data_IF_659967817072
#
_entry.id   IF_659967817072
#
_cell.length_a   1.000
_cell.length_b   1.000
_cell.length_c   1.000
_cell.angle_alpha   90.00
_cell.angle_beta   90.00
_cell.angle_gamma   90.00
#
_symmetry.space_group_name_H-M   'P 1'
#
loop_
_entity.id
_entity.type
_entity.pdbx_description
1 polymer ?
#
# COMPACT_ATOMS: atom_id res chain seq x y z
N UNK A 1 -8.01 -8.55 -60.72
CA UNK A 1 -8.88 -8.41 -60.14
C UNK A 1 -8.73 -8.33 -58.33
N UNK A 2 -8.57 -7.99 -57.94
CA UNK A 2 -7.79 -8.31 -56.57
C UNK A 2 -8.28 -8.94 -55.31
N UNK A 3 -8.04 -9.95 -54.26
CA UNK A 3 -8.28 -10.47 -53.24
C UNK A 3 -7.15 -9.57 -52.41
N UNK A 4 -7.57 -8.67 -51.28
CA UNK A 4 -7.03 -8.18 -50.41
C UNK A 4 -6.47 -9.12 -49.39
N UNK A 5 -4.83 -8.90 -49.17
CA UNK A 5 -4.13 -9.54 -47.39
C UNK A 5 -5.54 -9.07 -46.57
N UNK A 6 -5.57 -10.20 -45.92
CA UNK A 6 -6.41 -9.90 -44.76
C UNK A 6 -5.11 -10.10 -43.91
N UNK A 7 -4.94 -8.65 -43.37
CA UNK A 7 -3.67 -8.76 -42.58
C UNK A 7 -3.94 -9.30 -40.79
N UNK A 8 -3.56 -10.20 -40.65
CA UNK A 8 -3.68 -10.75 -38.84
C UNK A 8 -3.11 -9.88 -38.06
N UNK A 9 -3.97 -9.24 -37.28
CA UNK A 9 -4.02 -8.28 -36.22
C UNK A 9 -3.97 -9.32 -35.03
N UNK A 10 -3.07 -9.94 -35.15
CA UNK A 10 -2.66 -10.59 -33.47
C UNK A 10 -1.77 -10.75 -32.64
N UNK A 11 -0.62 -9.53 -32.91
CA UNK A 11 0.49 -9.73 -32.35
C UNK A 11 1.23 -8.93 -31.63
N UNK A 12 0.00 -7.80 -31.01
CA UNK A 12 0.44 -6.37 -29.93
C UNK A 12 0.14 -6.97 -28.47
N UNK A 13 -0.64 -7.66 -28.37
CA UNK A 13 -1.27 -7.81 -26.92
C UNK A 13 -0.73 -8.09 -26.00
N UNK A 14 0.42 -9.02 -26.40
CA UNK A 14 1.80 -9.85 -25.26
C UNK A 14 2.71 -9.01 -24.93
N UNK A 15 2.94 -8.35 -25.74
CA UNK A 15 4.17 -7.59 -25.55
C UNK A 15 3.66 -6.28 -23.90
N UNK A 16 2.42 -5.57 -24.64
CA UNK A 16 1.84 -5.05 -23.29
C UNK A 16 2.07 -5.29 -22.03
N UNK A 17 1.76 -7.04 -21.89
CA UNK A 17 1.04 -7.48 -20.61
C UNK A 17 2.74 -7.26 -20.43
N UNK A 18 3.52 -8.04 -20.81
CA UNK A 18 5.28 -8.29 -20.49
C UNK A 18 5.82 -6.72 -20.15
N UNK A 19 5.90 -5.38 -20.91
CA UNK A 19 5.73 -4.47 -20.53
C UNK A 19 5.53 -4.31 -19.27
N UNK A 20 4.16 -4.48 -18.57
CA UNK A 20 3.54 -3.96 -17.50
C UNK A 20 3.98 -4.98 -16.25
N UNK A 21 4.42 -5.49 -16.41
CA UNK A 21 4.92 -6.93 -15.65
C UNK A 21 6.10 -6.86 -15.29
N UNK A 22 6.99 -6.22 -15.97
CA UNK A 22 8.62 -5.49 -15.95
C UNK A 22 8.37 -4.20 -15.08
N UNK A 23 7.42 -3.29 -15.77
CA UNK A 23 7.69 -1.72 -14.70
C UNK A 23 6.81 -1.82 -13.09
N UNK A 24 5.60 -3.39 -12.95
CA UNK A 24 5.66 -3.67 -11.73
C UNK A 24 6.21 -4.32 -10.89
N UNK A 25 7.52 -5.06 -11.78
CA UNK A 25 8.55 -5.94 -10.66
C UNK A 25 9.62 -4.88 -10.40
N UNK A 26 9.77 -3.62 -11.13
CA UNK A 26 10.68 -2.84 -10.77
C UNK A 26 10.08 -1.42 -9.85
N UNK A 27 8.71 -1.86 -10.28
CA UNK A 27 8.43 -1.00 -8.60
C UNK A 27 8.00 -1.62 -7.68
N UNK A 28 8.09 -2.85 -7.34
CA UNK A 28 8.14 -3.68 -6.56
C UNK A 28 9.51 -3.91 -6.00
N UNK A 29 10.61 -3.92 -6.78
CA UNK A 29 12.03 -3.70 -6.34
C UNK A 29 12.79 -2.48 -5.84
N UNK A 30 11.66 -1.51 -6.22
CA UNK A 30 11.94 -0.11 -5.54
C UNK A 30 11.39 0.31 -4.29
N UNK A 31 10.21 -0.59 -4.09
CA UNK A 31 9.72 -0.08 -2.64
C UNK A 31 9.67 -1.01 -1.87
N UNK A 32 10.16 -2.17 -2.03
CA UNK A 32 10.92 -3.50 -1.30
C UNK A 32 12.31 -3.11 -0.59
N UNK A 33 13.25 -2.81 -1.58
CA UNK A 33 14.76 -2.05 -1.28
C UNK A 33 14.70 -0.89 -0.36
N UNK A 34 13.66 0.51 -0.52
CA UNK A 34 13.74 0.99 0.18
C UNK A 34 12.58 0.53 1.94
N UNK A 35 12.15 -0.68 1.91
CA UNK A 35 11.32 -0.81 3.00
C UNK A 35 12.76 -0.87 4.17
N UNK A 36 13.97 -1.28 3.67
CA UNK A 36 14.62 -2.24 4.63
C UNK A 36 15.96 -1.04 5.12
N UNK A 37 16.11 0.05 4.28
CA UNK A 37 16.56 1.31 5.24
C UNK A 37 15.85 2.22 5.61
N UNK A 38 15.11 2.56 5.65
CA UNK A 38 13.86 3.30 6.24
C UNK A 38 13.39 2.90 7.62
N UNK A 39 14.04 4.31 8.66
CA UNK A 39 13.27 4.18 10.12
C UNK A 39 11.88 4.50 10.11
N UNK A 40 11.64 4.27 11.34
CA UNK A 40 9.62 3.94 11.76
C UNK A 40 9.41 5.45 11.86
N UNK A 41 8.41 5.80 11.32
CA UNK A 41 7.46 7.24 10.96
C UNK A 41 6.84 7.10 12.22
N UNK A 42 6.68 8.39 12.55
CA UNK A 42 5.64 8.44 13.68
C UNK A 42 4.09 8.17 13.39
N UNK A 43 3.50 8.52 12.34
CA UNK A 43 2.09 8.28 12.36
C UNK A 43 2.54 6.50 11.69
N UNK A 44 3.27 5.94 11.03
CA UNK A 44 3.14 4.95 10.40
C UNK A 44 3.59 3.88 12.04
N UNK A 45 3.90 4.03 13.21
CA UNK A 45 3.65 3.99 14.54
C UNK A 45 2.47 3.63 15.29
N UNK A 46 1.87 4.83 14.64
CA UNK A 46 0.45 5.06 15.37
C UNK A 46 -0.75 4.54 14.64
N UNK A 47 -0.56 3.89 13.23
CA UNK A 47 -1.56 3.44 12.47
C UNK A 47 -1.54 1.79 13.19
N UNK A 48 -0.28 1.80 12.58
CA UNK A 48 -0.02 0.34 13.24
C UNK A 48 -0.36 -0.22 14.47
N UNK A 49 0.04 0.22 15.72
CA UNK A 49 -0.42 0.02 17.28
C UNK A 49 -1.47 -0.19 17.19
N UNK A 50 -2.33 1.20 16.74
CA UNK A 50 -4.03 1.24 16.82
C UNK A 50 -4.52 0.34 16.20
N UNK A 51 -4.29 0.19 15.48
CA UNK A 51 -4.93 -1.16 14.17
C UNK A 51 -4.82 -2.54 14.86
N UNK A 52 -3.81 -2.83 14.95
CA UNK A 52 -3.60 -4.39 15.85
C UNK A 52 -3.90 -4.19 16.93
N UNK A 53 -4.58 -3.56 17.80
CA UNK A 53 -5.00 -2.91 19.20
C UNK A 53 -6.52 -3.27 18.89
N UNK A 54 -7.07 -2.84 17.60
CA UNK A 54 -8.38 -2.95 17.16
C UNK A 54 -8.71 -4.68 17.17
N UNK A 55 -7.75 -4.87 16.54
CA UNK A 55 -8.24 -6.59 16.31
C UNK A 55 -8.37 -7.46 17.70
N UNK A 56 -7.14 -7.32 18.52
CA UNK A 56 -7.22 -7.48 19.91
C UNK A 56 -8.10 -7.32 21.18
N UNK A 57 -8.44 -6.27 20.97
CA UNK A 57 -9.16 -5.78 22.34
C UNK A 57 -10.76 -5.59 21.80
N UNK A 58 -10.89 -5.47 20.74
CA UNK A 58 -12.16 -4.31 19.33
C UNK A 58 -12.09 -3.06 20.51
N UNK A 59 -11.67 -2.58 20.62
CA UNK A 59 -11.61 -1.20 21.51
C UNK A 59 -10.47 0.00 20.35
N UNK A 60 -11.32 0.79 20.09
CA UNK A 60 -11.17 1.70 19.42
C UNK A 60 -10.69 2.95 19.64
N UNK A 61 -10.46 2.88 20.75
CA UNK A 61 -9.75 4.26 21.48
C UNK A 61 -8.51 5.03 21.01
N UNK A 62 -7.29 4.15 20.37
CA UNK A 62 -6.15 4.84 20.28
C UNK A 62 -6.32 5.05 18.73
N UNK A 63 -6.04 6.18 18.50
CA UNK A 63 -5.43 6.91 17.44
C UNK A 63 -7.28 7.03 16.57
N UNK A 64 -8.20 7.83 17.01
CA UNK A 64 -9.73 8.12 16.56
C UNK A 64 -9.80 8.87 15.41
N UNK A 65 -8.84 9.59 14.80
CA UNK A 65 -8.95 10.72 14.14
C UNK A 65 -9.31 10.38 12.52
N UNK A 66 -8.88 9.07 12.44
CA UNK A 66 -8.92 8.71 11.09
C UNK A 66 -9.87 7.27 11.38
N UNK A 67 -10.57 6.89 10.20
CA UNK A 67 -11.51 5.54 9.88
C UNK A 67 -10.60 4.38 10.18
N UNK A 68 -11.27 3.49 11.29
CA UNK A 68 -10.02 1.96 11.07
C UNK A 68 -9.76 0.74 10.03
N UNK A 69 -10.06 1.27 8.98
CA UNK A 69 -9.85 0.26 7.68
C UNK A 69 -8.77 0.10 7.02
N UNK A 70 -7.89 0.99 7.04
CA UNK A 70 -6.66 0.94 7.06
C UNK A 70 -5.45 0.86 7.98
N UNK A 71 -5.59 0.73 8.93
CA UNK A 71 -5.20 0.46 10.74
C UNK A 71 -5.89 -1.18 10.80
N UNK A 72 -6.58 -1.33 10.44
CA UNK A 72 -6.60 -2.93 10.18
C UNK A 72 -5.75 -3.75 9.15
N UNK A 73 -6.31 -3.11 7.64
CA UNK A 73 -5.58 -3.89 7.00
C UNK A 73 -3.37 -3.50 7.21
N UNK A 74 -3.35 -2.86 7.62
CA UNK A 74 -1.60 -2.44 7.86
C UNK A 74 -1.60 -3.25 8.86
N UNK A 75 -2.37 -3.70 10.28
CA UNK A 75 -1.80 -4.09 11.12
C UNK A 75 -2.51 -6.02 10.64
N UNK A 76 -3.45 -6.54 10.03
CA UNK A 76 -3.86 -7.93 9.29
C UNK A 76 -2.75 -8.73 9.61
N UNK A 77 -1.52 -8.56 8.68
CA UNK A 77 -0.28 -9.14 8.46
C UNK A 77 0.33 -9.59 10.29
N UNK A 78 0.03 -9.17 11.04
CA UNK A 78 0.69 -8.77 12.22
C UNK A 78 0.26 -9.80 12.87
N UNK A 79 -0.87 -10.08 12.64
CA UNK A 79 -1.60 -11.31 13.55
C UNK A 79 -1.02 -12.42 13.96
N UNK A 80 -0.59 -13.22 13.04
CA UNK A 80 -0.02 -14.33 13.11
C UNK A 80 1.15 -13.93 13.86
N UNK A 81 1.95 -13.23 14.48
CA UNK A 81 3.13 -12.83 15.61
C UNK A 81 2.41 -13.00 16.57
N UNK A 82 0.84 -12.89 17.30
CA UNK A 82 0.93 -12.97 18.49
C UNK A 82 1.68 -11.90 19.79
N UNK A 83 1.23 -10.53 18.75
CA UNK A 83 2.12 -9.62 20.22
C UNK A 83 1.35 -8.95 21.06
N UNK A 84 2.08 -8.47 22.03
CA UNK A 84 1.15 -8.50 23.41
C UNK A 84 0.51 -6.99 23.13
N UNK A 85 -0.27 -6.38 22.83
CA UNK A 85 -1.10 -5.20 23.30
C UNK A 85 -0.94 -4.70 24.72
N UNK A 86 0.17 -3.53 25.05
CA UNK A 86 0.29 -3.19 26.36
C UNK A 86 -0.91 -2.37 27.03
N UNK A 87 -2.02 -2.79 27.35
CA UNK A 87 -3.47 -2.37 28.05
C UNK A 87 -3.11 -1.97 29.63
N UNK A 88 -2.49 -2.29 30.17
CA UNK A 88 -2.18 -2.57 31.39
C UNK A 88 -1.33 -0.63 31.40
N UNK A 89 -0.69 -0.61 30.26
CA UNK A 89 0.06 0.95 30.21
C UNK A 89 -0.63 2.46 30.59
N UNK A 90 -0.28 2.99 31.21
CA UNK A 90 -0.77 4.46 31.47
C UNK A 90 -1.13 4.90 30.16
N UNK A 91 -0.65 4.96 29.08
CA UNK A 91 -0.87 5.45 27.67
C UNK A 91 -2.37 4.58 27.12
N UNK A 92 -2.61 3.50 27.54
CA UNK A 92 -3.48 2.63 27.04
C UNK A 92 -4.76 3.70 27.74
N UNK A 93 -4.54 3.97 29.39
CA UNK A 93 -6.21 4.34 29.43
C UNK A 93 -6.68 5.90 29.42
N UNK A 94 -4.84 6.79 29.10
CA UNK A 94 -5.45 8.04 29.16
C UNK A 94 -5.63 8.24 27.52
N UNK A 95 -5.58 7.56 26.75
CA UNK A 95 -5.55 7.59 25.37
C UNK A 95 -4.28 8.09 24.69
N UNK A 96 -3.23 8.03 25.39
CA UNK A 96 -2.01 8.91 24.74
C UNK A 96 -1.37 8.11 23.52
N UNK A 97 -1.49 8.27 22.73
CA UNK A 97 -1.08 7.40 21.00
C UNK A 97 0.35 7.05 21.06
N UNK A 98 1.12 8.72 21.19
CA UNK A 98 2.49 8.15 21.18
C UNK A 98 3.07 7.51 22.31
N UNK A 99 2.57 7.37 23.46
CA UNK A 99 3.64 6.60 24.01
C UNK A 99 3.30 5.51 24.17
N UNK A 100 1.57 5.16 23.40
CA UNK A 100 0.94 3.74 23.31
C UNK A 100 2.02 3.09 22.43
N UNK A 101 2.11 3.39 21.50
CA UNK A 101 3.13 3.21 20.44
C UNK A 101 4.96 2.39 20.36
N UNK A 102 5.25 3.68 21.11
CA UNK A 102 6.37 3.50 21.51
C UNK A 102 6.20 1.55 22.28
N UNK A 103 5.40 2.05 23.57
CA UNK A 103 5.35 0.83 24.15
C UNK A 103 4.87 -0.42 23.65
N UNK A 104 3.92 -0.24 22.48
CA UNK A 104 3.75 -1.48 21.48
C UNK A 104 4.57 -1.93 20.55
N UNK A 105 5.45 -1.02 19.87
CA UNK A 105 6.41 -1.47 18.75
C UNK A 105 7.81 -1.91 19.42
N UNK A 106 8.26 -1.08 20.51
CA UNK A 106 9.53 -1.49 20.97
C UNK A 106 9.60 -1.93 22.07
N UNK A 107 8.62 -2.68 22.51
CA UNK A 107 8.73 -4.08 23.83
C UNK A 107 9.43 -5.12 23.76
N UNK A 108 9.62 -5.17 22.29
CA UNK A 108 10.93 -6.55 22.00
C UNK A 108 11.77 -5.68 20.52
N UNK A 109 12.70 -4.94 20.45
CA UNK A 109 13.79 -4.50 19.74
C UNK A 109 13.96 -5.42 18.41
N UNK A 110 13.70 -7.30 18.86
CA UNK A 110 13.68 -7.82 17.71
C UNK A 110 12.96 -7.68 16.86
N UNK A 111 11.93 -7.82 17.15
CA UNK A 111 10.53 -8.17 16.29
C UNK A 111 10.14 -6.86 15.54
N UNK A 112 10.40 -5.78 16.02
CA UNK A 112 10.53 -3.94 14.77
C UNK A 112 10.59 -4.28 14.19
N UNK A 113 11.33 -4.57 13.42
CA UNK A 113 11.63 -4.77 11.96
C UNK A 113 10.77 -5.97 11.32
N UNK A 114 10.49 -6.67 12.18
CA UNK A 114 9.74 -7.62 11.52
C UNK A 114 7.81 -7.05 11.34
N UNK A 115 7.80 -6.17 12.43
CA UNK A 115 6.29 -5.44 12.62
C UNK A 115 6.58 -4.60 11.51
N UNK A 116 7.31 -3.62 11.17
CA UNK A 116 7.23 -2.76 9.99
C UNK A 116 7.33 -3.07 8.60
N UNK A 117 8.42 -4.00 8.54
CA UNK A 117 8.21 -5.07 7.60
C UNK A 117 7.10 -5.95 6.80
N UNK A 118 6.01 -6.45 7.94
CA UNK A 118 4.54 -6.69 7.56
C UNK A 118 3.80 -6.18 7.44
N UNK A 119 3.82 -4.78 7.63
CA UNK A 119 2.65 -3.82 7.74
C UNK A 119 3.26 -2.94 6.41
N UNK A 120 4.10 -3.02 6.04
CA UNK A 120 4.95 -2.05 4.99
C UNK A 120 4.44 -2.71 3.73
N UNK A 121 4.51 -4.37 3.50
CA UNK A 121 4.00 -5.08 2.90
C UNK A 121 2.19 -4.80 2.28
N UNK A 122 1.78 -4.52 3.54
CA UNK A 122 0.09 -4.15 3.44
C UNK A 122 -0.16 -3.23 2.65
N UNK A 123 0.78 -1.88 2.80
CA UNK A 123 1.01 -0.42 1.60
C UNK A 123 1.20 -0.61 0.50
N UNK A 124 2.36 -1.64 0.35
CA UNK A 124 2.74 -2.06 -1.29
C UNK A 124 1.82 -2.32 -1.90
N UNK A 125 1.04 -3.28 -1.50
CA UNK A 125 0.13 -4.24 -2.20
C UNK A 125 -0.71 -3.04 -2.79
N UNK A 126 -1.21 -1.84 -1.85
CA UNK A 126 -2.15 -0.72 -2.26
C UNK A 126 -1.22 -0.21 -3.26
N UNK A 127 -0.26 0.64 -3.07
CA UNK A 127 0.66 0.52 -4.18
C UNK A 127 0.25 -0.12 -5.72
N UNK A 128 0.87 -0.90 -5.42
CA UNK A 128 0.68 -2.18 -6.73
C UNK A 128 -0.70 -2.39 -7.41
N UNK A 129 -1.91 -2.17 -6.46
CA UNK A 129 -3.43 -1.87 -6.60
C UNK A 129 -3.17 -0.67 -7.48
N UNK A 130 -2.89 0.83 -7.14
CA UNK A 130 -3.68 1.82 -7.32
C UNK A 130 -2.57 2.05 -8.92
N UNK A 131 -1.30 1.31 -9.37
CA UNK A 131 -0.54 1.02 -10.84
C UNK A 131 -1.38 0.33 -11.65
N UNK A 132 -2.34 -0.63 -11.45
CA UNK A 132 -3.12 -1.27 -11.97
C UNK A 132 -4.02 -0.57 -12.85
N UNK A 133 -4.65 0.25 -11.97
CA UNK A 133 -6.20 1.19 -12.24
C UNK A 133 -5.22 2.38 -12.92
N UNK A 134 -3.82 2.88 -13.09
CA UNK A 134 -3.63 3.64 -13.16
C UNK A 134 -3.49 3.34 -14.70
N UNK A 135 -3.11 2.20 -14.76
CA UNK A 135 -2.53 1.56 -16.03
C UNK A 135 -3.90 1.64 -16.76
N UNK A 136 -4.87 0.57 -16.58
CA UNK A 136 -6.59 0.35 -16.84
C UNK A 136 -6.89 1.97 -17.46
N UNK A 137 -7.32 2.73 -16.69
CA UNK A 137 -7.73 3.83 -16.87
C UNK A 137 -7.34 4.74 -17.97
N UNK A 138 -5.94 4.89 -17.92
CA UNK A 138 -5.19 5.39 -19.16
C UNK A 138 -5.21 4.54 -20.41
N UNK A 139 -5.75 3.39 -20.41
CA UNK A 139 -5.79 2.59 -21.65
C UNK A 139 -6.88 2.73 -21.90
N UNK A 140 -8.22 2.72 -21.05
CA UNK A 140 -9.66 2.75 -21.34
C UNK A 140 -9.46 4.30 -22.22
N UNK A 141 -8.93 5.00 -21.83
CA UNK A 141 -9.37 6.79 -22.41
C UNK A 141 -8.67 6.70 -23.76
N UNK A 142 -7.24 6.53 -23.88
CA UNK A 142 -6.25 6.77 -24.81
C UNK A 142 -5.55 5.45 -25.36
N UNK A 143 -6.41 4.35 -25.06
CA UNK A 143 -5.68 3.05 -25.78
C UNK A 143 -4.59 2.12 -24.79
N UNK A 144 -3.94 1.28 -25.19
CA UNK A 144 -2.99 0.68 -24.48
C UNK A 144 -1.64 0.82 -24.39
N UNK A 145 -1.29 1.79 -25.71
CA UNK A 145 0.34 2.82 -24.86
C UNK A 145 0.04 3.91 -24.22
N UNK A 146 -0.94 4.79 -24.10
CA UNK A 146 -1.03 5.28 -22.84
C UNK A 146 -1.23 4.84 -21.48
N UNK A 147 -1.76 3.72 -21.36
CA UNK A 147 -1.49 2.90 -20.38
C UNK A 147 -0.67 2.54 -19.57
N UNK A 148 0.78 1.83 -20.54
CA UNK A 148 1.68 1.73 -20.40
C UNK A 148 2.60 3.05 -19.93
N UNK A 149 2.17 4.26 -20.53
CA UNK A 149 2.85 5.53 -20.70
C UNK A 149 2.65 5.84 -19.19
N UNK A 150 1.53 5.68 -19.06
CA UNK A 150 0.94 6.34 -17.58
C UNK A 150 1.50 5.37 -16.20
N UNK A 151 1.53 3.79 -16.49
CA UNK A 151 2.47 3.26 -15.48
C UNK A 151 3.51 3.54 -15.10
N UNK A 152 4.27 3.92 -16.63
CA UNK A 152 5.86 4.39 -16.60
C UNK A 152 5.91 5.81 -15.67
N UNK A 153 5.00 6.58 -15.72
CA UNK A 153 5.31 7.45 -15.01
C UNK A 153 5.14 7.39 -14.01
N UNK A 154 3.96 6.40 -13.31
CA UNK A 154 3.40 6.04 -11.47
C UNK A 154 4.88 5.41 -11.12
N UNK A 155 4.99 4.76 -12.09
CA UNK A 155 6.32 3.35 -11.61
C UNK A 155 7.67 4.36 -11.47
N UNK A 156 8.21 5.80 -11.91
CA UNK A 156 9.39 6.55 -11.56
C UNK A 156 9.07 7.57 -10.85
N UNK A 157 7.43 7.65 -10.39
CA UNK A 157 7.33 9.20 -9.49
C UNK A 157 8.24 8.75 -8.23
N UNK A 158 8.66 9.95 -7.58
CA UNK A 158 9.31 9.68 -6.11
C UNK A 158 8.36 9.55 -5.34
N UNK A 159 7.14 10.66 -4.75
CA UNK A 159 6.30 9.97 -3.94
C UNK A 159 5.67 9.06 -3.93
N UNK A 160 5.30 8.07 -4.84
CA UNK A 160 4.60 7.13 -5.28
C UNK A 160 5.16 6.37 -4.56
N UNK A 161 6.85 5.99 -4.36
CA UNK A 161 7.63 5.00 -3.91
C UNK A 161 7.96 5.56 -2.82
N UNK A 162 7.91 6.80 -2.20
CA UNK A 162 8.27 6.82 -0.76
C UNK A 162 6.73 6.51 0.00
N UNK A 163 5.53 7.18 -0.70
CA UNK A 163 4.22 6.52 -0.22
C UNK A 163 3.90 5.53 0.12
N UNK A 164 4.28 4.49 -0.85
CA UNK A 164 4.08 3.13 -1.13
C UNK A 164 5.21 2.18 -0.28
N UNK A 165 6.20 2.39 0.42
CA UNK A 165 6.84 2.02 1.22
C UNK A 165 7.10 2.44 2.44
N UNK A 166 6.24 3.07 3.48
CA UNK A 166 5.81 3.36 4.46
C UNK A 166 4.39 2.87 4.89
N UNK A 167 4.06 2.63 5.93
CA UNK A 167 2.72 2.14 6.50
C UNK A 167 1.89 3.57 6.81
N UNK A 168 1.56 4.62 5.95
CA UNK A 168 0.57 5.33 6.30
C UNK A 168 -0.78 5.58 5.58
N UNK A 169 -1.42 5.95 6.29
CA UNK A 169 -3.02 6.22 5.23
C UNK A 169 -2.82 7.08 3.80
N UNK A 170 -2.29 8.43 3.71
CA UNK A 170 -2.10 8.71 2.57
C UNK A 170 -1.93 7.88 1.25
N UNK A 171 -1.80 6.77 0.96
CA UNK A 171 -1.47 6.18 -0.38
C UNK A 171 -2.68 5.08 -0.55
N UNK A 172 -3.12 4.45 1.08
CA UNK A 172 -4.10 4.16 0.64
C UNK A 172 -5.99 4.97 0.59
N UNK A 173 -5.58 6.08 1.28
CA UNK A 173 -6.71 6.92 0.95
C UNK A 173 -6.39 7.53 -0.59
N UNK A 174 -5.27 7.65 -1.44
CA UNK A 174 -5.13 8.03 -2.48
C UNK A 174 -5.77 6.98 -3.45
N UNK A 175 -5.30 5.91 -3.14
CA UNK A 175 -5.73 4.58 -3.99
C UNK A 175 -7.06 4.60 -3.95
N UNK A 176 -7.89 4.58 -2.88
CA UNK A 176 -9.26 4.28 -2.94
C UNK A 176 -9.88 5.28 -3.49
N UNK A 177 -9.54 6.43 -3.27
CA UNK A 177 -10.07 7.98 -3.79
C UNK A 177 -10.04 7.77 -5.46
N UNK A 178 -8.73 7.35 -5.88
CA UNK A 178 -8.56 7.33 -7.62
C UNK A 178 -9.56 6.14 -8.31
N UNK A 179 -9.56 4.98 -7.61
CA UNK A 179 -10.40 3.52 -8.28
C UNK A 179 -11.90 4.08 -7.58
N UNK A 180 -12.40 5.12 -6.41
CA UNK A 180 -13.67 5.49 -6.57
C UNK A 180 -14.08 6.42 -7.74
N UNK A 181 -12.71 6.98 -8.10
CA UNK A 181 -13.42 7.78 -9.63
C UNK A 181 -13.24 7.29 -10.45
N UNK A 182 -12.49 6.15 -11.12
CA UNK A 182 -12.48 5.13 -12.05
C UNK A 182 -13.89 4.97 -12.27
N UNK A 183 -14.64 4.22 -11.10
CA UNK A 183 -15.96 3.36 -11.32
C UNK A 183 -17.17 4.33 -11.20
N UNK A 184 -16.64 5.88 -11.04
CA UNK A 184 -17.58 7.17 -11.63
C UNK A 184 -17.91 7.36 -13.08
N UNK A 185 -16.43 7.21 -13.16
CA UNK A 185 -16.37 7.37 -14.83
C UNK A 185 -16.60 6.49 -15.67
N UNK A 186 -17.06 5.37 -15.19
CA UNK A 186 -17.03 4.23 -15.78
C UNK A 186 -19.16 4.08 -16.50
#
# INVERSE_FOLDING_TARGET
MLCVSEGRKRDGAGWHQIAAALLISAFLLQTILSLKDNSTVTDEAFDIASGYSYWITRDGRMNREHPPLVKLWLSLPLLPLGLKVPTEAPSWRTGAEGAFSVAFLYQDLRNVGRILFRARISIVLLGVLLALFVRRWAGELWGPEAGLAALFLYVFEPNTIAHSSIGTLDLALTAFTFISMYFVWQ
#
